data_IF_880825236313
#
_entry.id   IF_880825236313
#
_cell.length_a   1.000
_cell.length_b   1.000
_cell.length_c   1.000
_cell.angle_alpha   90.00
_cell.angle_beta   90.00
_cell.angle_gamma   90.00
#
_symmetry.space_group_name_H-M   'P 1'
#
loop_
_entity.id
_entity.type
_entity.pdbx_description
1 polymer ?
#
# COMPACT_ATOMS: atom_id res chain seq x y z
N UNK A 1 7.36 0.97 -6.00
CA UNK A 1 7.32 0.31 -4.97
C UNK A 1 8.16 0.44 -4.23
N UNK A 2 7.62 0.28 -2.64
CA UNK A 2 8.85 1.01 -1.37
C UNK A 2 9.88 -0.02 -0.84
N UNK A 3 11.01 0.01 -1.23
CA UNK A 3 11.80 -1.27 -0.95
C UNK A 3 11.66 -1.07 0.48
N UNK A 4 12.83 -1.73 1.47
CA UNK A 4 13.08 -1.77 3.06
C UNK A 4 13.98 -2.86 3.26
N UNK A 5 14.54 -2.26 4.03
CA UNK A 5 15.85 -3.01 4.23
C UNK A 5 16.46 -2.28 5.86
N UNK A 6 17.53 -2.79 6.30
CA UNK A 6 18.50 -2.46 7.71
C UNK A 6 19.61 -2.46 6.74
N UNK A 7 20.53 -0.99 7.08
CA UNK A 7 21.85 -0.93 6.79
C UNK A 7 22.53 -0.66 8.29
N UNK A 8 23.61 -1.73 8.50
CA UNK A 8 24.30 -1.81 9.35
C UNK A 8 25.80 -1.05 9.64
N UNK A 9 26.13 -0.26 9.84
CA UNK A 9 27.16 0.46 10.01
C UNK A 9 27.58 1.08 10.55
N UNK A 10 29.14 1.16 11.03
CA UNK A 10 29.74 1.98 12.45
C UNK A 10 29.25 3.35 12.47
N UNK A 11 28.70 3.58 14.08
CA UNK A 11 28.19 4.51 14.29
C UNK A 11 28.79 5.88 13.95
N UNK A 12 30.15 5.98 14.36
CA UNK A 12 31.15 6.97 13.83
C UNK A 12 30.87 7.46 11.93
N UNK A 13 30.07 6.34 11.39
CA UNK A 13 30.15 6.69 9.79
C UNK A 13 28.11 7.10 9.15
N UNK A 14 27.30 7.01 10.50
CA UNK A 14 26.12 6.84 10.34
C UNK A 14 25.33 8.09 9.74
N UNK A 15 26.20 9.55 10.17
CA UNK A 15 25.50 10.56 9.92
C UNK A 15 26.34 10.47 8.27
N UNK A 16 27.05 10.15 7.59
CA UNK A 16 27.63 10.09 6.06
C UNK A 16 26.64 8.84 5.19
N UNK A 17 26.52 8.06 6.02
CA UNK A 17 25.45 7.21 5.08
C UNK A 17 24.33 7.28 5.35
N UNK A 18 23.87 8.26 5.89
CA UNK A 18 22.25 8.94 6.26
C UNK A 18 22.22 9.62 4.70
N UNK A 19 22.91 10.75 4.77
CA UNK A 19 23.58 11.62 3.43
C UNK A 19 23.44 10.69 2.55
N UNK A 20 24.61 9.39 2.01
CA UNK A 20 24.65 8.74 0.78
C UNK A 20 23.33 8.47 0.48
N UNK A 21 22.19 7.55 1.28
CA UNK A 21 20.94 7.41 1.48
C UNK A 21 20.33 8.76 0.94
N UNK A 22 20.02 9.28 1.35
CA UNK A 22 19.47 10.32 0.45
C UNK A 22 19.80 11.28 -0.49
N UNK A 23 20.71 11.01 -1.14
CA UNK A 23 21.58 11.16 -2.60
C UNK A 23 21.02 10.40 -3.43
N UNK A 24 20.72 9.73 -3.17
CA UNK A 24 19.81 9.07 -3.97
C UNK A 24 18.65 9.36 -4.65
N UNK A 25 17.98 10.30 -3.79
CA UNK A 25 16.66 11.53 -4.14
C UNK A 25 15.56 10.64 -3.86
N UNK A 26 15.32 9.20 -3.83
CA UNK A 26 14.09 8.87 -3.38
C UNK A 26 14.22 7.69 -2.40
N UNK A 27 15.27 7.99 -1.57
CA UNK A 27 15.29 7.20 -0.44
C UNK A 27 15.79 7.96 0.85
N UNK A 28 15.17 7.46 1.95
CA UNK A 28 15.22 7.89 3.53
C UNK A 28 15.63 7.09 4.49
N UNK A 29 16.67 7.58 5.35
CA UNK A 29 16.64 7.45 6.72
C UNK A 29 15.46 7.46 7.68
N UNK A 30 14.44 5.98 7.66
CA UNK A 30 13.72 6.36 8.70
C UNK A 30 13.43 6.05 10.53
N UNK A 31 14.42 5.27 10.56
CA UNK A 31 14.80 5.11 12.08
C UNK A 31 17.02 5.08 12.13
N UNK A 32 17.10 5.65 13.07
CA UNK A 32 18.33 5.35 13.27
C UNK A 32 18.63 4.19 14.82
N UNK A 33 18.92 3.42 15.02
CA UNK A 33 18.78 2.57 16.45
C UNK A 33 20.83 1.64 16.45
N UNK A 34 20.60 1.48 17.83
CA UNK A 34 21.78 0.40 18.09
C UNK A 34 21.79 -0.81 17.41
N UNK A 35 22.80 -1.15 17.01
CA UNK A 35 22.74 -2.59 16.32
C UNK A 35 22.52 -3.49 17.40
N UNK A 36 21.52 -4.30 16.91
CA UNK A 36 21.17 -5.61 17.44
C UNK A 36 22.06 -6.92 17.45
N UNK A 37 23.62 -6.79 16.86
CA UNK A 37 24.32 -7.93 16.96
C UNK A 37 25.83 -7.27 16.76
N UNK A 38 26.39 -8.22 18.21
CA UNK A 38 27.21 -8.23 18.64
C UNK A 38 28.17 -8.06 20.05
N UNK A 39 27.05 -7.02 20.36
CA UNK A 39 27.52 -6.84 22.14
C UNK A 39 27.13 -5.40 22.55
N UNK A 40 26.85 -4.92 24.05
CA UNK A 40 26.61 -3.70 24.64
C UNK A 40 27.71 -2.47 24.03
N UNK A 41 28.84 -2.99 23.54
CA UNK A 41 30.04 -2.08 23.00
C UNK A 41 29.74 -2.08 22.07
N UNK A 42 29.33 -2.63 20.99
CA UNK A 42 29.47 -2.86 19.65
C UNK A 42 29.40 -1.21 18.69
N UNK A 43 29.89 -0.90 17.93
CA UNK A 43 30.10 0.47 17.61
C UNK A 43 29.11 0.81 16.44
N UNK A 44 28.17 -0.09 16.24
CA UNK A 44 27.48 -0.58 15.15
C UNK A 44 25.80 0.01 15.19
N UNK A 45 25.28 0.71 14.24
CA UNK A 45 24.11 1.52 14.41
C UNK A 45 23.34 0.61 13.24
N UNK A 46 21.92 0.25 13.25
CA UNK A 46 20.79 0.20 12.06
C UNK A 46 20.21 1.38 11.70
N UNK A 47 20.53 1.77 10.30
CA UNK A 47 19.65 2.40 9.71
C UNK A 47 18.62 1.55 8.90
N UNK A 48 17.37 2.06 9.26
CA UNK A 48 16.12 1.99 8.84
C UNK A 48 16.58 2.26 7.32
N UNK A 49 16.28 1.92 6.09
CA UNK A 49 16.38 2.63 5.02
C UNK A 49 15.10 1.99 4.31
N UNK A 50 14.18 3.02 3.98
CA UNK A 50 13.20 3.08 2.81
C UNK A 50 13.34 3.77 1.06
N UNK A 51 13.20 3.48 0.35
CA UNK A 51 13.25 3.91 -0.82
C UNK A 51 12.72 3.02 -2.22
N UNK A 52 12.44 4.11 -2.99
CA UNK A 52 11.16 3.69 -3.67
C UNK A 52 11.83 2.82 -5.57
N UNK A 53 13.27 3.44 -5.57
CA UNK A 53 13.81 2.18 -6.25
C UNK A 53 14.95 1.91 -5.72
N UNK A 54 16.04 0.89 -6.39
CA UNK A 54 17.13 0.68 -5.54
C UNK A 54 18.77 1.18 -6.16
N UNK A 55 18.40 2.60 -7.11
CA UNK A 55 19.49 3.84 -6.99
C UNK A 55 20.21 3.85 -5.76
N UNK A 56 19.32 3.45 -4.31
CA UNK A 56 20.22 3.59 -3.28
C UNK A 56 21.19 2.68 -3.18
N UNK A 57 21.31 1.85 -3.65
CA UNK A 57 22.59 0.52 -4.19
C UNK A 57 23.49 1.32 -4.44
N UNK A 58 23.50 1.51 -5.84
CA UNK A 58 24.41 2.82 -6.43
C UNK A 58 25.08 3.74 -5.42
N UNK A 59 24.19 4.78 -5.21
CA UNK A 59 24.71 5.57 -3.96
C UNK A 59 25.23 4.80 -3.02
N UNK A 60 25.36 3.97 -1.93
CA UNK A 60 25.55 3.52 -1.25
C UNK A 60 27.16 2.84 -1.67
N UNK A 61 27.31 2.25 -2.55
CA UNK A 61 28.56 1.44 -3.34
C UNK A 61 29.61 2.37 -3.49
N UNK A 62 28.65 3.65 -3.78
CA UNK A 62 29.74 4.83 -4.52
C UNK A 62 30.04 6.03 -3.36
N UNK A 63 29.49 6.01 -2.48
CA UNK A 63 29.74 6.35 -0.52
C UNK A 63 30.77 5.31 -0.65
N UNK A 64 30.62 4.02 -0.34
CA UNK A 64 31.70 3.10 0.54
C UNK A 64 32.82 2.85 -0.47
N UNK A 65 33.08 3.07 -1.77
CA UNK A 65 34.41 3.29 -2.45
C UNK A 65 34.70 4.80 -2.30
N UNK A 66 34.40 5.61 -2.10
CA UNK A 66 34.85 6.65 -1.55
C UNK A 66 35.45 6.98 -0.50
N UNK A 67 34.71 5.73 0.72
CA UNK A 67 35.75 6.07 2.13
C UNK A 67 37.53 5.26 1.40
N UNK A 68 37.78 5.06 0.31
CA UNK A 68 39.49 4.41 0.24
C UNK A 68 39.70 3.40 0.68
N UNK A 69 40.82 2.77 0.99
CA UNK A 69 41.61 1.61 1.28
C UNK A 69 41.10 1.16 2.73
N UNK A 70 40.99 1.60 3.80
CA UNK A 70 40.77 1.48 4.95
C UNK A 70 39.10 1.80 5.08
N UNK A 71 38.49 0.87 4.53
CA UNK A 71 36.64 0.73 4.92
C UNK A 71 36.41 -0.18 5.92
N UNK A 72 35.52 0.36 6.82
CA UNK A 72 35.03 -0.67 7.44
C UNK A 72 33.92 -1.55 7.28
N UNK A 73 33.93 -2.36 8.19
CA UNK A 73 32.32 -3.45 7.44
C UNK A 73 31.23 -2.40 7.84
N UNK A 74 30.45 -2.55 6.59
CA UNK A 74 29.43 -1.86 6.11
C UNK A 74 28.35 -3.15 5.73
N UNK A 75 27.45 -3.26 6.30
CA UNK A 75 26.02 -4.28 6.11
C UNK A 75 24.91 -4.27 5.68
N UNK A 76 24.16 -4.67 4.67
CA UNK A 76 23.16 -4.78 4.45
C UNK A 76 22.25 -5.80 5.42
N UNK A 77 21.21 -5.73 6.52
CA UNK A 77 20.51 -6.86 7.49
C UNK A 77 19.66 -6.74 6.54
N UNK A 78 19.17 -8.11 6.06
CA UNK A 78 17.83 -8.68 5.25
C UNK A 78 17.02 -9.26 6.18
N UNK A 79 15.47 -8.89 5.75
CA UNK A 79 13.97 -9.33 6.77
C UNK A 79 14.55 -11.21 6.98
N UNK A 80 14.94 -11.35 6.57
CA UNK A 80 15.51 -13.15 6.60
C UNK A 80 16.44 -13.60 7.77
N UNK A 81 17.09 -11.79 8.51
CA UNK A 81 18.04 -11.95 9.39
C UNK A 81 19.28 -12.07 8.65
N UNK A 82 19.71 -12.40 7.18
CA UNK A 82 21.15 -12.71 6.73
C UNK A 82 21.56 -11.27 6.56
N UNK A 83 23.14 -11.27 6.53
CA UNK A 83 23.65 -9.94 6.58
C UNK A 83 24.71 -9.99 5.54
N UNK A 84 24.35 -9.07 4.61
CA UNK A 84 25.43 -8.81 3.58
C UNK A 84 26.53 -7.71 3.40
N UNK A 85 27.44 -8.51 3.67
CA UNK A 85 28.86 -7.00 3.68
C UNK A 85 28.70 -6.79 2.24
N UNK A 86 28.86 -5.27 2.43
CA UNK A 86 29.02 -4.40 1.09
C UNK A 86 30.40 -4.61 0.44
N UNK A 87 31.03 -4.98 1.01
CA UNK A 87 32.40 -5.23 0.35
C UNK A 87 32.22 -6.90 -0.21
N UNK A 88 31.82 -7.45 0.39
CA UNK A 88 31.80 -9.16 0.08
C UNK A 88 30.37 -9.62 -0.71
N UNK A 89 30.20 -8.85 -1.60
CA UNK A 89 28.76 -8.66 -2.47
C UNK A 89 28.83 -7.66 -3.74
N UNK A 90 28.84 -8.37 -4.66
CA UNK A 90 28.55 -7.24 -6.26
C UNK A 90 27.78 -6.40 -6.25
N UNK A 91 27.76 -5.35 -6.78
CA UNK A 91 26.26 -4.04 -6.67
C UNK A 91 25.04 -5.18 -7.43
N UNK A 92 25.27 -5.51 -8.02
CA UNK A 92 24.14 -6.38 -9.15
C UNK A 92 23.35 -8.02 -8.05
N UNK A 93 24.47 -8.50 -7.42
CA UNK A 93 23.72 -9.09 -6.13
C UNK A 93 22.81 -8.92 -4.93
N UNK A 94 23.30 -7.91 -4.61
CA UNK A 94 22.99 -7.32 -4.04
C UNK A 94 21.37 -6.73 -4.02
N UNK A 95 21.28 -6.01 -4.83
CA UNK A 95 20.22 -5.78 -6.28
C UNK A 95 19.23 -6.84 -5.60
N UNK A 96 19.39 -8.03 -6.22
CA UNK A 96 18.66 -9.47 -6.23
C UNK A 96 18.59 -9.53 -5.02
N UNK A 97 19.37 -9.43 -4.13
CA UNK A 97 18.97 -10.25 -3.20
C UNK A 97 17.98 -9.26 -2.04
N UNK A 98 18.02 -8.07 -2.42
CA UNK A 98 16.90 -6.89 -1.65
C UNK A 98 15.75 -7.11 -2.36
N UNK A 99 15.77 -7.45 -3.54
CA UNK A 99 14.39 -7.66 -4.72
C UNK A 99 13.78 -8.86 -3.70
N UNK A 100 14.44 -10.06 -3.97
CA UNK A 100 13.75 -11.34 -3.55
C UNK A 100 13.82 -11.56 -1.70
N UNK A 101 13.99 -10.55 -0.66
CA UNK A 101 13.86 -10.43 0.59
C UNK A 101 12.75 -9.71 0.60
N UNK A 102 12.03 -8.96 -0.16
CA UNK A 102 10.62 -8.37 0.21
C UNK A 102 9.45 -9.37 0.14
N UNK A 103 9.18 -8.80 1.31
CA UNK A 103 8.10 -9.46 2.33
C UNK A 103 6.82 -10.03 1.17
N UNK A 104 6.74 -8.97 0.04
CA UNK A 104 5.45 -8.87 -0.83
C UNK A 104 5.94 -9.99 -1.66
N UNK A 105 7.18 -10.18 -2.41
CA UNK A 105 7.57 -10.95 -3.26
C UNK A 105 7.12 -12.63 -2.97
N UNK A 106 7.49 -12.98 -2.04
CA UNK A 106 7.01 -14.32 -1.96
C UNK A 106 6.02 -14.43 -1.61
N UNK A 107 4.61 -13.19 -1.71
CA UNK A 107 3.43 -13.76 -1.85
C UNK A 107 2.45 -12.90 -2.70
N UNK A 108 3.23 -12.96 -3.76
CA UNK A 108 2.50 -11.79 -5.52
C UNK A 108 3.02 -12.66 -6.15
N UNK A 109 3.97 -13.34 -6.44
CA UNK A 109 4.89 -14.07 -7.63
C UNK A 109 3.76 -15.63 -7.27
N UNK A 110 3.14 -15.56 -8.84
CA UNK A 110 2.22 -16.65 -9.09
C UNK A 110 3.37 -17.97 -8.87
N UNK A 111 3.15 -18.87 -7.84
CA UNK A 111 4.06 -19.99 -8.13
C UNK A 111 3.61 -20.98 -9.41
N UNK A 112 3.96 -20.60 -10.60
CA UNK A 112 4.14 -21.20 -11.66
C UNK A 112 5.54 -22.59 -11.93
N UNK A 113 4.92 -23.59 -11.05
CA UNK A 113 5.95 -24.38 -11.11
C UNK A 113 6.20 -25.25 -9.94
N UNK A 114 5.67 -24.76 -9.20
CA UNK A 114 5.93 -25.68 -7.72
C UNK A 114 4.41 -26.47 -7.76
N UNK A 115 4.60 -27.78 -8.46
CA UNK A 115 3.95 -28.81 -8.11
C UNK A 115 4.96 -29.80 -7.61
N UNK A 116 5.30 -29.92 -6.60
CA UNK A 116 6.02 -31.39 -6.39
C UNK A 116 4.68 -32.14 -6.35
N UNK A 117 4.95 -33.10 -7.25
CA UNK A 117 4.16 -34.07 -7.13
C UNK A 117 4.04 -35.06 -5.61
N UNK A 118 2.86 -34.92 -5.34
CA UNK A 118 2.53 -35.83 -3.88
C UNK A 118 2.35 -37.58 -4.59
N UNK A 119 3.88 -37.79 -4.48
CA UNK A 119 4.16 -39.21 -5.22
C UNK A 119 3.57 -40.13 -3.73
N UNK A 120 1.89 -40.51 -3.80
CA UNK A 120 1.20 -41.24 -3.04
C UNK A 120 1.97 -42.93 -3.66
N UNK A 121 2.50 -42.95 -2.89
CA UNK A 121 2.59 -44.78 -3.09
C UNK A 121 1.89 -45.57 -2.42
N UNK A 122 0.67 -46.28 -3.13
CA UNK A 122 -0.19 -47.27 -2.45
C UNK A 122 -1.01 -47.64 -2.81
N UNK A 123 -1.16 -48.60 -3.74
CA UNK A 123 -2.60 -49.39 -3.88
C UNK A 123 -2.83 -49.94 -5.50
N UNK A 124 -1.92 -50.99 -6.24
CA UNK A 124 -2.77 -51.40 -7.51
C UNK A 124 -4.21 -51.91 -7.57
N UNK A 125 -4.49 -52.04 -8.89
CA UNK A 125 -5.04 -52.77 -9.61
C UNK A 125 -5.84 -52.17 -10.72
N UNK A 126 -5.42 -52.41 -12.09
CA UNK A 126 -6.08 -52.99 -13.70
C UNK A 126 -7.42 -52.53 -13.89
N UNK A 127 -7.92 -51.68 -14.65
CA UNK A 127 -8.48 -51.94 -15.84
C UNK A 127 -8.99 -50.82 -16.68
N UNK A 128 -8.62 -50.60 -18.21
CA UNK A 128 -9.85 -50.93 -19.16
C UNK A 128 -10.15 -49.71 -19.60
N UNK A 129 -9.84 -49.11 -20.69
CA UNK A 129 -10.50 -48.54 -21.97
C UNK A 129 -10.71 -46.97 -22.27
N UNK A 130 -9.84 -46.39 -22.92
CA UNK A 130 -10.66 -45.04 -23.34
C UNK A 130 -10.27 -44.34 -23.93
N UNK A 131 -9.53 -43.75 -24.94
CA UNK A 131 -8.80 -42.82 -25.31
C UNK A 131 -9.77 -41.65 -26.31
N UNK A 132 -9.84 -40.69 -26.24
CA UNK A 132 -10.66 -39.72 -26.87
C UNK A 132 -9.12 -39.01 -27.89
N UNK A 133 -10.28 -39.07 -29.18
CA UNK A 133 -9.23 -38.77 -30.74
C UNK A 133 -8.37 -37.54 -30.62
N UNK A 134 -7.70 -37.79 -31.66
CA UNK A 134 -7.04 -36.41 -31.92
C UNK A 134 -8.02 -35.51 -32.73
N UNK A 135 -8.09 -34.32 -32.83
CA UNK A 135 -8.44 -33.47 -33.28
C UNK A 135 -7.66 -32.79 -34.27
N UNK A 136 -7.49 -33.77 -35.81
CA UNK A 136 -6.96 -32.97 -36.74
C UNK A 136 -7.05 -31.81 -37.01
N UNK A 137 -6.19 -30.69 -37.21
CA UNK A 137 -5.97 -28.96 -37.61
C UNK A 137 -6.14 -29.16 -38.95
N UNK A 138 -7.29 -28.76 -39.75
CA UNK A 138 -6.96 -28.87 -41.31
C UNK A 138 -7.24 -26.79 -41.68
N UNK A 139 -6.40 -26.21 -42.34
CA UNK A 139 -6.63 -25.38 -42.83
C UNK A 139 -7.53 -23.71 -42.67
N UNK A 140 -6.13 -22.69 -42.00
CA UNK A 140 -6.54 -21.31 -41.86
C UNK A 140 -5.67 -20.13 -42.28
N UNK A 141 -5.45 -20.18 -42.82
CA UNK A 141 -4.38 -18.65 -43.65
C UNK A 141 -3.50 -17.86 -42.41
N UNK A 142 -2.86 -17.85 -43.17
CA UNK A 142 -1.17 -17.05 -41.87
C UNK A 142 -1.45 -15.49 -41.87
N UNK A 143 -1.45 -15.54 -40.21
CA UNK A 143 -1.16 -14.05 -39.25
C UNK A 143 0.61 -13.77 -39.59
N UNK A 144 0.78 -12.55 -40.55
CA UNK A 144 1.98 -12.58 -40.55
C UNK A 144 2.92 -12.26 -38.95
N UNK A 145 4.12 -12.47 -38.81
CA UNK A 145 4.90 -11.79 -37.94
C UNK A 145 4.81 -10.89 -37.86
N UNK A 146 4.35 -10.13 -36.63
CA UNK A 146 4.74 -8.41 -36.22
C UNK A 146 6.20 -8.77 -35.89
N UNK A 147 6.96 -7.58 -36.60
CA UNK A 147 8.34 -7.74 -36.13
C UNK A 147 8.76 -6.31 -35.68
N UNK A 148 9.76 -6.21 -34.89
CA UNK A 148 9.79 -5.50 -33.89
C UNK A 148 10.55 -4.50 -34.08
N UNK A 149 9.83 -3.20 -34.19
CA UNK A 149 9.96 -1.48 -34.91
C UNK A 149 8.55 -0.73 -34.58
N UNK A 150 8.64 -0.16 -33.49
CA UNK A 150 7.65 0.87 -32.32
C UNK A 150 7.97 1.39 -31.68
N UNK A 151 9.35 2.51 -31.76
CA UNK A 151 9.48 3.24 -30.58
C UNK A 151 8.42 3.33 -29.57
N UNK A 152 8.09 3.36 -28.72
CA UNK A 152 7.33 3.85 -27.28
C UNK A 152 7.54 4.95 -27.06
N UNK A 153 7.23 6.08 -27.58
CA UNK A 153 7.56 7.52 -27.68
C UNK A 153 6.80 7.94 -26.28
N UNK A 154 7.34 8.09 -25.10
CA UNK A 154 6.41 8.44 -23.88
C UNK A 154 6.68 10.30 -24.21
N UNK A 155 5.47 10.74 -24.12
CA UNK A 155 5.48 12.05 -24.02
C UNK A 155 5.87 12.52 -22.23
N UNK A 156 6.98 13.13 -21.76
CA UNK A 156 7.48 13.51 -20.86
C UNK A 156 6.42 14.11 -20.11
N UNK A 157 6.49 14.14 -18.95
CA UNK A 157 6.39 15.41 -17.69
C UNK A 157 5.46 16.40 -17.76
N UNK A 158 4.48 16.28 -17.96
CA UNK A 158 2.77 17.06 -18.10
C UNK A 158 2.39 16.93 -17.25
N UNK A 159 1.89 18.32 -16.48
CA UNK A 159 1.73 18.46 -15.07
C UNK A 159 -0.10 17.55 -14.94
N UNK A 160 -0.34 17.75 -13.83
CA UNK A 160 -1.55 16.89 -12.95
C UNK A 160 -2.32 18.36 -13.45
N UNK A 161 -3.17 18.05 -14.09
CA UNK A 161 -4.40 19.25 -14.43
C UNK A 161 -5.48 19.40 -12.72
N UNK A 162 -5.32 20.48 -12.35
CA UNK A 162 -5.55 20.56 -11.14
C UNK A 162 -7.33 20.68 -11.24
N UNK A 163 -8.03 19.97 -11.15
CA UNK A 163 -9.69 19.68 -11.71
C UNK A 163 -10.37 21.06 -11.19
N UNK A 164 -9.44 21.96 -10.06
CA UNK A 164 -10.51 23.63 -9.42
C UNK A 164 -10.11 24.51 -10.34
N UNK A 165 -9.74 24.50 -11.25
CA UNK A 165 -9.14 26.09 -12.08
C UNK A 165 -10.60 26.11 -12.63
N UNK A 166 -11.61 27.39 -11.72
CA UNK A 166 -12.32 28.51 -12.37
C UNK A 166 -12.41 29.20 -13.40
N UNK A 167 -12.00 28.46 -14.67
CA UNK A 167 -12.01 29.32 -15.88
C UNK A 167 -13.20 30.34 -16.09
N UNK A 168 -13.24 31.76 -16.21
CA UNK A 168 -14.57 32.43 -16.97
C UNK A 168 -14.89 31.62 -18.09
N UNK A 169 -16.21 31.19 -17.87
CA UNK A 169 -17.11 31.06 -19.05
C UNK A 169 -17.55 31.68 -19.91
N UNK A 170 -17.22 31.57 -21.12
CA UNK A 170 -17.15 32.73 -22.40
C UNK A 170 -18.72 32.65 -22.62
N UNK A 171 -18.98 33.51 -22.70
CA UNK A 171 -20.78 34.21 -23.21
C UNK A 171 -20.99 33.53 -24.45
N UNK A 172 -22.36 33.21 -24.47
CA UNK A 172 -23.47 33.02 -25.28
C UNK A 172 -22.85 32.12 -26.39
N UNK A 173 -23.15 30.85 -26.83
CA UNK A 173 -23.63 30.08 -27.81
C UNK A 173 -24.93 29.16 -27.31
N UNK A 174 -26.05 29.52 -27.97
CA UNK A 174 -27.37 28.88 -27.59
C UNK A 174 -27.39 27.33 -27.80
N UNK A 175 -26.13 26.56 -27.06
CA UNK A 175 -27.39 25.27 -26.93
C UNK A 175 -28.52 25.28 -26.14
N UNK A 176 -29.37 24.62 -27.24
CA UNK A 176 -30.57 23.97 -26.89
C UNK A 176 -30.25 22.71 -25.86
N UNK A 177 -29.70 22.76 -24.69
CA UNK A 177 -29.77 21.61 -23.86
C UNK A 177 -31.41 21.30 -24.11
N UNK A 178 -31.55 19.74 -24.55
CA UNK A 178 -32.68 19.07 -24.57
C UNK A 178 -33.04 18.74 -23.05
N UNK A 179 -34.02 19.22 -22.48
CA UNK A 179 -34.56 19.09 -21.22
C UNK A 179 -33.91 17.30 -20.68
N UNK A 180 -33.18 17.30 -19.66
CA UNK A 180 -32.55 15.62 -19.56
C UNK A 180 -33.67 14.89 -19.15
N UNK A 181 -34.14 13.75 -20.19
CA UNK A 181 -34.81 12.42 -19.44
C UNK A 181 -35.05 12.42 -17.52
N UNK A 182 -35.99 12.55 -16.80
CA UNK A 182 -36.02 11.86 -15.67
C UNK A 182 -34.61 11.64 -14.81
N UNK A 183 -33.62 12.66 -14.52
CA UNK A 183 -32.24 12.58 -14.25
C UNK A 183 -32.75 12.08 -12.56
N UNK A 184 -31.81 11.11 -12.85
CA UNK A 184 -31.20 10.25 -10.92
C UNK A 184 -30.81 11.93 -10.22
N UNK A 185 -31.57 11.98 -9.68
CA UNK A 185 -30.87 13.46 -8.36
C UNK A 185 -30.52 12.49 -7.10
N UNK A 186 -28.96 12.58 -7.08
CA UNK A 186 -28.56 12.31 -6.10
C UNK A 186 -28.42 13.05 -4.74
N UNK A 187 -29.29 12.79 -3.18
CA UNK A 187 -29.41 13.50 -2.68
C UNK A 187 -28.29 14.05 -1.73
N UNK A 188 -27.25 12.83 -1.39
CA UNK A 188 -26.44 12.84 -0.75
C UNK A 188 -25.57 11.32 -0.64
N UNK A 189 -24.88 11.56 -0.26
CA UNK A 189 -23.64 10.18 0.14
C UNK A 189 -24.13 9.62 1.74
N UNK A 190 -24.90 8.29 1.52
CA UNK A 190 -25.25 7.58 3.04
C UNK A 190 -23.78 7.26 3.72
N UNK A 191 -23.30 6.41 3.62
CA UNK A 191 -22.35 5.91 4.08
C UNK A 191 -21.12 5.36 3.22
N UNK A 192 -20.19 5.18 3.56
CA UNK A 192 -18.91 4.38 2.61
C UNK A 192 -18.38 2.80 3.65
N UNK A 193 -18.70 1.79 2.94
CA UNK A 193 -18.38 0.52 3.43
C UNK A 193 -17.16 0.26 2.99
N UNK A 194 -16.33 -0.28 4.42
CA UNK A 194 -15.02 -0.72 4.80
C UNK A 194 -15.08 -2.29 4.95
N UNK A 195 -14.11 -3.21 4.55
CA UNK A 195 -14.02 -3.99 5.28
C UNK A 195 -12.65 -4.19 6.29
N UNK A 196 -13.03 -4.96 8.00
CA UNK A 196 -12.41 -4.61 8.79
C UNK A 196 -12.03 -6.00 9.40
N UNK A 197 -10.88 -6.80 9.56
CA UNK A 197 -10.70 -8.03 10.28
C UNK A 197 -11.45 -7.92 11.90
N UNK A 198 -11.10 -6.70 12.40
CA UNK A 198 -11.22 -6.73 13.91
C UNK A 198 -12.43 -5.41 14.15
N UNK A 199 -13.51 -5.63 14.39
CA UNK A 199 -14.38 -4.00 14.53
C UNK A 199 -13.58 -2.94 15.79
N UNK A 200 -13.49 -3.26 16.76
CA UNK A 200 -12.87 -2.49 18.05
C UNK A 200 -11.86 -2.22 17.42
N UNK A 201 -10.90 -2.63 17.05
CA UNK A 201 -9.63 -2.35 16.54
C UNK A 201 -9.56 -1.22 15.45
N UNK A 202 -11.05 -1.37 14.88
CA UNK A 202 -10.92 -0.36 13.46
C UNK A 202 -11.97 0.67 14.34
N UNK A 203 -12.51 0.75 14.79
CA UNK A 203 -13.52 1.87 15.91
C UNK A 203 -12.62 2.62 16.30
N UNK A 204 -11.64 2.13 17.39
CA UNK A 204 -10.31 3.22 18.13
C UNK A 204 -9.62 3.73 16.78
N UNK A 205 -9.34 3.02 16.07
CA UNK A 205 -8.24 3.68 14.80
C UNK A 205 -9.01 5.07 14.06
N UNK A 206 -9.95 4.67 13.83
CA UNK A 206 -11.06 5.71 12.84
C UNK A 206 -11.37 7.20 14.04
N UNK A 207 -11.63 6.73 15.47
CA UNK A 207 -11.59 7.49 16.38
C UNK A 207 -10.91 8.39 16.92
N UNK A 208 -9.52 7.82 16.86
CA UNK A 208 -8.50 8.88 17.26
C UNK A 208 -7.76 9.00 16.13
N UNK A 209 -7.73 8.80 14.87
CA UNK A 209 -7.21 8.71 13.86
C UNK A 209 -8.00 10.39 13.10
N UNK A 210 -9.24 9.98 13.00
CA UNK A 210 -10.10 11.15 12.36
C UNK A 210 -11.09 11.68 12.81
N UNK A 211 -11.40 11.35 14.42
CA UNK A 211 -12.04 11.95 15.61
C UNK A 211 -13.45 11.59 14.96
N UNK A 212 -13.75 10.48 14.55
CA UNK A 212 -14.73 9.80 14.22
C UNK A 212 -16.04 9.37 15.83
N UNK A 213 -16.82 9.59 15.90
CA UNK A 213 -17.69 8.90 16.56
C UNK A 213 -18.54 7.78 16.28
N UNK A 214 -18.86 7.01 17.29
CA UNK A 214 -19.37 5.50 16.53
C UNK A 214 -21.29 6.18 17.23
N UNK A 215 -21.35 5.92 16.22
CA UNK A 215 -23.36 6.24 15.97
C UNK A 215 -24.17 4.71 16.54
N UNK A 216 -23.78 3.72 16.26
CA UNK A 216 -24.25 2.20 16.77
C UNK A 216 -23.21 1.06 15.54
N UNK A 217 -23.62 0.02 16.34
CA UNK A 217 -23.72 -1.52 15.69
C UNK A 217 -24.70 -1.94 15.40
N UNK A 218 -24.61 -2.70 14.51
CA UNK A 218 -25.60 -4.04 14.05
C UNK A 218 -25.26 -5.23 13.77
N UNK A 219 -25.89 -6.42 13.65
CA UNK A 219 -26.17 -7.28 12.77
C UNK A 219 -26.75 -7.21 11.97
N UNK A 220 -26.10 -8.35 10.33
CA UNK A 220 -26.87 -8.90 9.14
C UNK A 220 -28.00 -9.70 9.96
N UNK A 221 -29.02 -9.28 9.27
CA UNK A 221 -30.33 -10.24 9.20
C UNK A 221 -30.74 -10.98 8.15
N UNK A 222 -30.84 -11.88 7.72
CA UNK A 222 -31.15 -12.97 7.07
C UNK A 222 -32.56 -12.30 6.04
N UNK A 223 -32.57 -12.01 4.75
CA UNK A 223 -32.98 -11.37 3.92
C UNK A 223 -32.42 -10.03 3.83
N UNK A 224 -31.23 -9.55 4.36
CA UNK A 224 -30.79 -8.40 4.28
C UNK A 224 -31.93 -7.15 5.00
N UNK A 225 -30.32 -6.03 5.26
CA UNK A 225 -30.75 -5.23 6.05
C UNK A 225 -29.67 -5.27 7.40
N UNK A 226 -30.33 -4.94 8.02
CA UNK A 226 -29.65 -4.56 9.77
C UNK A 226 -30.51 -4.31 10.84
N UNK A 227 -30.05 -5.09 11.71
CA UNK A 227 -30.88 -5.02 13.03
C UNK A 227 -29.87 -4.02 14.07
N UNK A 228 -30.42 -3.19 14.52
CA UNK A 228 -29.21 -2.39 15.47
C UNK A 228 -28.94 -3.32 16.92
N UNK A 229 -27.55 -3.39 17.71
CA UNK A 229 -27.98 -3.74 18.69
C UNK A 229 -27.78 -2.96 20.14
N UNK A 230 -28.75 -3.13 21.06
CA UNK A 230 -28.62 -2.30 22.16
C UNK A 230 -27.67 -1.67 22.77
N UNK A 231 -27.78 -0.56 23.56
CA UNK A 231 -26.74 0.31 24.19
C UNK A 231 -25.67 -0.27 24.89
N UNK A 232 -26.63 -1.53 25.53
CA UNK A 232 -25.18 -1.97 26.48
C UNK A 232 -24.70 -3.13 25.66
N UNK A 233 -24.56 -3.15 24.77
CA UNK A 233 -24.08 -4.26 24.11
C UNK A 233 -22.07 -3.92 24.15
N UNK A 234 -21.77 -5.35 25.06
CA UNK A 234 -20.41 -5.26 24.75
C UNK A 234 -19.45 -6.10 24.35
N UNK A 235 -18.39 -5.91 23.57
CA UNK A 235 -17.87 -6.53 22.61
C UNK A 235 -17.19 -7.24 23.08
N UNK A 236 -16.56 -7.52 24.28
CA UNK A 236 -16.07 -8.66 24.78
C UNK A 236 -16.74 -9.67 25.23
N UNK A 237 -17.82 -9.49 25.71
CA UNK A 237 -18.86 -10.59 25.81
C UNK A 237 -19.13 -11.25 24.56
N UNK A 238 -19.77 -10.30 23.82
CA UNK A 238 -19.78 -11.09 22.21
C UNK A 238 -19.05 -11.61 21.61
N UNK A 239 -17.94 -11.31 21.67
CA UNK A 239 -16.50 -12.23 21.43
C UNK A 239 -16.38 -13.71 21.84
N UNK A 240 -16.89 -13.78 23.07
CA UNK A 240 -16.82 -14.81 23.70
C UNK A 240 -18.08 -15.60 23.46
N UNK A 241 -18.81 -15.26 23.22
CA UNK A 241 -20.34 -16.15 23.06
C UNK A 241 -20.86 -16.22 20.95
N UNK A 242 -20.25 -15.44 20.44
CA UNK A 242 -19.89 -15.36 19.03
C UNK A 242 -21.20 -14.80 18.63
N UNK A 243 -21.73 -13.48 19.39
CA UNK A 243 -22.89 -12.72 19.02
C UNK A 243 -22.63 -11.43 18.21
N UNK A 244 -21.15 -11.45 17.89
CA UNK A 244 -20.69 -10.05 17.22
C UNK A 244 -20.98 -9.20 16.27
N UNK A 245 -20.99 -8.39 16.63
CA UNK A 245 -21.78 -6.94 15.38
C UNK A 245 -21.09 -7.78 14.20
N UNK A 246 -22.05 -7.60 13.47
CA UNK A 246 -21.46 -7.86 11.56
C UNK A 246 -20.94 -5.87 10.83
N UNK A 247 -21.51 -5.09 11.54
CA UNK A 247 -21.12 -3.81 10.95
C UNK A 247 -21.46 -2.58 12.09
N UNK A 248 -20.32 -1.65 12.25
CA UNK A 248 -20.74 -0.41 12.99
C UNK A 248 -20.87 0.69 11.88
N UNK A 249 -21.49 1.89 12.23
CA UNK A 249 -21.16 3.01 11.61
C UNK A 249 -20.71 4.17 12.86
N UNK A 250 -20.27 4.71 11.89
CA UNK A 250 -19.29 5.80 12.91
C UNK A 250 -18.75 7.05 12.10
N UNK A 251 -18.90 8.14 12.36
CA UNK A 251 -19.45 9.41 11.78
C UNK A 251 -18.17 10.55 11.90
N UNK A 252 -17.43 11.25 11.21
CA UNK A 252 -16.84 12.71 11.41
C UNK A 252 -17.30 13.17 10.29
N UNK A 253 -17.78 14.57 10.80
CA UNK A 253 -18.80 15.65 10.18
C UNK A 253 -19.24 14.90 9.15
N UNK A 254 -19.38 15.26 7.49
CA UNK A 254 -20.62 15.03 6.62
C UNK A 254 -20.16 13.19 6.40
N UNK A 255 -18.86 12.50 6.41
CA UNK A 255 -18.46 11.28 6.09
C UNK A 255 -19.00 10.37 7.28
N UNK A 256 -19.91 9.11 6.82
CA UNK A 256 -20.26 8.19 7.21
C UNK A 256 -19.63 6.58 6.88
N UNK A 257 -18.75 6.33 7.81
CA UNK A 257 -18.09 4.97 7.57
C UNK A 257 -19.09 3.91 8.32
N UNK A 258 -19.66 2.68 7.47
CA UNK A 258 -19.77 1.07 7.83
C UNK A 258 -18.68 0.65 8.07
N UNK A 259 -18.14 0.28 8.87
CA UNK A 259 -16.92 -0.69 9.00
C UNK A 259 -17.74 -2.05 9.24
N UNK A 260 -17.41 -3.29 7.95
CA UNK A 260 -18.01 -4.51 8.14
C UNK A 260 -17.29 -5.62 8.27
N UNK A 261 -17.41 -6.04 9.42
CA UNK A 261 -16.42 -7.20 9.76
C UNK A 261 -16.26 -8.85 8.96
N UNK A 262 -15.33 -8.71 8.78
CA UNK A 262 -15.02 -9.23 7.66
C UNK A 262 -14.69 -10.96 8.51
N UNK A 263 -14.06 -10.73 9.74
CA UNK A 263 -14.16 -11.90 10.73
C UNK A 263 -12.32 -12.18 10.89
N UNK A 264 -12.00 -12.60 11.94
CA UNK A 264 -10.32 -12.75 12.65
C UNK A 264 -9.99 -13.79 11.71
N UNK A 265 -9.07 -13.29 10.96
CA UNK A 265 -8.35 -14.20 9.57
C UNK A 265 -8.67 -14.09 8.13
N UNK A 266 -9.51 -13.03 8.20
CA UNK A 266 -10.21 -13.32 6.85
C UNK A 266 -9.06 -12.51 6.39
N UNK A 267 -8.49 -12.88 5.07
CA UNK A 267 -7.24 -12.23 3.88
C UNK A 267 -8.09 -11.42 3.46
N UNK A 268 -8.31 -9.66 3.56
CA UNK A 268 -8.99 -8.43 3.42
C UNK A 268 -7.57 -8.41 2.17
N UNK A 269 -7.79 -7.85 0.66
CA UNK A 269 -7.03 -8.11 -0.04
C UNK A 269 -6.88 -6.52 -0.10
N UNK A 270 -5.27 -6.06 0.05
CA UNK A 270 -5.03 -4.68 -0.26
C UNK A 270 -5.33 -3.91 -1.36
N UNK A 271 -5.56 -4.35 -2.16
CA UNK A 271 -6.58 -4.09 -3.51
C UNK A 271 -8.35 -3.50 -3.19
N UNK A 272 -8.31 -2.91 -2.40
CA UNK A 272 -9.62 -2.32 -2.16
C UNK A 272 -10.04 -2.34 -3.82
N UNK A 273 -11.74 -2.89 -4.01
CA UNK A 273 -12.30 -2.71 -5.06
C UNK A 273 -12.76 -1.16 -5.60
N UNK A 274 -12.52 -0.45 -4.14
CA UNK A 274 -12.62 1.01 -4.24
C UNK A 274 -10.92 1.13 -4.34
N UNK A 275 -10.98 2.08 -5.61
CA UNK A 275 -9.01 2.58 -5.57
C UNK A 275 -8.60 3.47 -4.50
N UNK A 276 -9.39 4.68 -4.20
CA UNK A 276 -8.81 5.70 -2.91
C UNK A 276 -10.58 6.49 -2.56
N UNK A 277 -10.42 6.46 -1.39
CA UNK A 277 -11.08 7.96 -0.55
C UNK A 277 -10.72 9.41 -0.87
N UNK A 278 -11.15 10.45 -1.62
CA UNK A 278 -10.61 11.45 -1.20
C UNK A 278 -11.49 12.18 -0.84
N UNK A 279 -11.06 13.26 0.51
CA UNK A 279 -11.38 14.21 0.94
C UNK A 279 -11.30 15.28 1.03
N UNK A 280 -11.85 16.41 0.97
CA UNK A 280 -11.13 18.20 1.31
C UNK A 280 -11.53 18.56 3.06
N UNK A 281 -10.11 19.03 3.12
CA UNK A 281 -10.19 19.46 4.08
C UNK A 281 -9.94 20.71 4.61
N UNK A 282 -9.65 21.68 5.79
CA UNK A 282 -9.04 22.97 5.92
C UNK A 282 -7.61 22.74 5.83
N UNK A 283 -7.01 23.87 6.03
CA UNK A 283 -5.62 24.01 6.07
C UNK A 283 -5.15 23.66 7.25
N UNK A 284 -5.64 23.91 8.36
CA UNK A 284 -5.28 23.92 9.85
C UNK A 284 -5.45 21.58 9.78
N UNK A 285 -6.50 21.36 9.67
CA UNK A 285 -6.80 19.84 9.18
C UNK A 285 -5.79 19.25 8.54
N UNK A 286 -5.57 19.85 7.31
CA UNK A 286 -4.59 19.11 6.60
C UNK A 286 -2.91 18.85 7.43
N UNK A 287 -2.31 19.98 7.99
CA UNK A 287 -1.14 19.87 8.73
C UNK A 287 -1.24 19.10 9.14
N UNK A 288 -2.44 18.80 10.43
CA UNK A 288 -2.48 18.00 11.49
C UNK A 288 -2.33 16.65 11.18
N UNK A 289 -3.02 16.37 10.03
CA UNK A 289 -3.44 15.08 9.38
C UNK A 289 -2.22 14.73 8.80
N UNK A 290 -1.53 15.51 8.51
CA UNK A 290 0.15 14.88 7.79
C UNK A 290 1.01 14.93 8.90
N UNK A 291 0.84 15.31 9.25
CA UNK A 291 1.49 15.40 11.43
C UNK A 291 0.79 13.63 11.48
N UNK A 292 -0.08 13.27 11.96
CA UNK A 292 -0.32 12.37 12.35
C UNK A 292 -0.18 10.86 12.11
N UNK A 293 -0.21 10.87 10.18
CA UNK A 293 0.51 9.97 9.41
C UNK A 293 1.80 9.97 9.29
N UNK A 294 2.41 10.36 9.67
CA UNK A 294 3.92 10.89 10.20
C UNK A 294 4.55 9.83 11.42
N UNK A 295 3.79 10.67 12.50
CA UNK A 295 4.07 9.85 13.55
C UNK A 295 3.64 8.58 13.84
N UNK A 296 2.42 8.50 13.15
CA UNK A 296 1.88 6.83 13.30
C UNK A 296 2.28 6.09 12.42
N UNK A 297 3.17 6.32 11.64
CA UNK A 297 4.20 5.55 10.75
C UNK A 297 3.23 4.96 9.73
N UNK A 298 2.34 5.68 9.24
CA UNK A 298 0.88 5.08 8.12
C UNK A 298 2.26 5.44 7.30
N UNK A 299 1.40 4.50 5.61
CA UNK A 299 2.18 4.36 4.88
C UNK A 299 1.67 5.38 3.92
N UNK A 300 2.59 6.68 3.43
CA UNK A 300 2.50 7.72 2.90
C UNK A 300 2.64 7.34 1.20
N UNK A 301 1.75 7.52 0.67
CA UNK A 301 1.71 6.70 -1.10
C UNK A 301 2.32 8.31 -2.03
N UNK A 302 1.84 9.15 -1.75
CA UNK A 302 2.00 10.78 -2.31
C UNK A 302 2.13 11.60 -1.19
N UNK A 303 2.88 12.59 -1.46
CA UNK A 303 2.87 13.95 -0.70
C UNK A 303 3.20 14.92 -1.23
N UNK A 304 2.64 15.91 -1.07
CA UNK A 304 2.37 17.32 -2.39
C UNK A 304 2.28 18.41 -1.10
N UNK A 305 1.94 19.74 -1.71
CA UNK A 305 2.21 20.96 -0.90
C UNK A 305 0.58 20.68 -0.44
N UNK A 306 -0.48 20.42 -1.32
CA UNK A 306 -1.54 20.29 -0.85
C UNK A 306 -2.69 19.30 -0.89
N UNK A 307 -1.40 18.30 -1.05
CA UNK A 307 -2.26 17.11 -1.11
C UNK A 307 -1.45 15.52 -0.28
N UNK A 308 -2.02 15.06 0.30
CA UNK A 308 -1.44 13.53 0.95
C UNK A 308 -2.42 12.69 0.43
N UNK A 309 -1.78 11.83 -0.23
CA UNK A 309 -2.33 9.95 -0.38
C UNK A 309 -1.20 8.85 0.64
N UNK A 310 -2.04 8.53 1.65
CA UNK A 310 -2.05 7.36 2.29
C UNK A 310 -2.79 5.78 2.60
N UNK A 311 -2.32 4.97 3.35
CA UNK A 311 -2.82 3.83 3.23
C UNK A 311 -2.91 4.10 4.47
N UNK A 312 -4.41 3.13 4.95
CA UNK A 312 -4.95 2.83 6.67
C UNK A 312 -4.07 1.89 6.77
N UNK A 313 -4.45 1.02 8.29
CA UNK A 313 -3.94 -0.09 8.31
C UNK A 313 -4.81 -1.20 8.06
N UNK A 314 -6.01 -0.67 7.23
CA UNK A 314 -6.89 -1.49 6.78
C UNK A 314 -7.11 -2.06 5.32
N UNK A 315 -6.07 -1.38 4.69
CA UNK A 315 -5.26 -1.08 3.24
C UNK A 315 -6.78 -0.01 2.39
N UNK A 316 -7.32 0.48 3.32
CA UNK A 316 -8.44 1.86 2.22
C UNK A 316 -7.00 3.09 1.80
N UNK A 317 -6.70 3.27 0.59
CA UNK A 317 -6.15 4.54 0.29
C UNK A 317 -6.69 5.55 0.47
N UNK A 318 -6.30 6.57 1.14
CA UNK A 318 -6.99 7.47 1.49
C UNK A 318 -6.03 8.87 0.70
N UNK A 319 -7.16 9.99 0.21
CA UNK A 319 -6.25 11.26 -0.22
C UNK A 319 -7.14 12.36 0.35
N UNK A 320 -6.54 12.96 1.17
CA UNK A 320 -6.56 14.58 1.57
C UNK A 320 -6.06 15.49 0.91
N UNK A 321 -7.11 16.38 0.47
CA UNK A 321 -6.55 18.09 -0.34
C UNK A 321 -7.49 18.85 0.65
N UNK A 322 -6.28 20.29 0.68
CA UNK A 322 -7.23 21.32 0.88
C UNK A 322 -7.05 22.24 0.16
N UNK A 323 -7.98 22.94 -0.23
CA UNK A 323 -8.37 24.09 -1.70
C UNK A 323 -7.88 25.00 -1.09
N UNK A 324 -7.19 25.90 -1.68
CA UNK A 324 -6.18 27.21 -0.94
C UNK A 324 -7.11 28.18 -1.28
N UNK A 325 -7.24 29.21 -0.52
CA UNK A 325 -7.77 30.29 -0.93
C UNK A 325 -7.07 31.01 -1.90
N UNK A 326 -7.15 31.66 -2.81
CA UNK A 326 -6.42 32.19 -4.25
C UNK A 326 -5.92 33.33 -4.11
N UNK A 327 -4.33 33.50 -3.45
CA UNK A 327 -3.75 35.00 -3.18
C UNK A 327 -3.68 35.00 -1.79
N UNK A 328 -2.57 35.00 -1.14
CA UNK A 328 -2.01 36.15 -0.71
C UNK A 328 0.14 35.13 -0.30
N UNK A 329 -0.32 36.26 -1.67
CA UNK A 329 2.03 36.27 -1.60
C UNK A 329 2.04 37.58 -1.29
#
# INVERSE_FOLDING_TARGET
MAYRFLLEVPRALAAEASVAVEGAGDAQVLVVRDSHGLGFDDPYVDLTVASHSLRVVDALYDWFDSLGASRPDVRLVLHAGDRLSVEGVERGAMIAAIRRDQPWVERTLPKIGDHEEDVLMGGTAASGIGAPPAVTTDGGAPVDPISPGAEFNYPGSGGMLNPFTTEAVPSAGTMTVTAPRRMIQIQGLNHVAIRVTDLTVAEQFYADFLGMNLLGRAVRVAGGGYRTLPADYDATVAARDGAEADVTFMRGGTLTLALQRAGRGARIERSSLLDHLSVTVDAATFANLRGEILMRGLDPLVIADRAITFRDPFGVIWEAAFLGTPGMT
#
